data_IF_132331678438
#
_entry.id   IF_132331678438
#
_cell.length_a   1.000
_cell.length_b   1.000
_cell.length_c   1.000
_cell.angle_alpha   90.00
_cell.angle_beta   90.00
_cell.angle_gamma   90.00
#
_symmetry.space_group_name_H-M   'P 1'
#
loop_
_entity.id
_entity.type
_entity.pdbx_description
1 polymer ?
#
# COMPACT_ATOMS: atom_id res chain seq x y z
N UNK A 1 18.00 16.93 4.06
CA UNK A 1 17.52 17.95 3.06
C UNK A 1 18.34 18.99 3.14
N UNK A 2 19.84 18.52 2.70
CA UNK A 2 20.86 19.78 2.31
C UNK A 2 21.08 20.11 1.40
N UNK A 3 20.29 19.77 0.40
CA UNK A 3 20.10 19.90 -1.37
C UNK A 3 18.35 20.17 -1.53
N UNK A 4 17.76 20.59 -0.62
CA UNK A 4 16.20 21.30 -1.19
C UNK A 4 16.64 22.87 -0.23
N UNK A 5 16.54 23.25 -1.65
CA UNK A 5 16.41 24.87 -1.28
C UNK A 5 15.17 25.34 -1.50
N UNK A 6 14.12 25.51 -0.92
CA UNK A 6 13.06 26.58 -1.07
C UNK A 6 13.00 27.46 -2.46
N UNK A 7 12.09 27.72 -3.43
CA UNK A 7 11.91 28.64 -4.43
C UNK A 7 12.05 30.02 -3.64
N UNK A 8 11.86 30.95 -4.94
CA UNK A 8 11.78 32.07 -3.74
C UNK A 8 10.15 32.74 -3.68
N UNK A 9 10.01 33.35 -2.16
CA UNK A 9 8.62 33.61 -2.47
C UNK A 9 8.12 35.05 -2.52
N UNK A 10 6.93 35.12 -2.79
CA UNK A 10 7.04 36.89 -2.57
C UNK A 10 6.91 36.84 -1.38
N UNK A 11 7.57 38.58 -0.78
CA UNK A 11 7.87 38.95 0.47
C UNK A 11 7.60 40.32 0.34
N UNK A 12 5.70 40.94 1.27
CA UNK A 12 6.05 42.19 1.08
C UNK A 12 6.40 43.19 2.86
N UNK A 13 6.76 43.42 2.78
CA UNK A 13 7.42 43.87 4.74
C UNK A 13 5.96 44.46 5.62
N UNK A 14 4.84 45.10 4.39
CA UNK A 14 4.04 46.31 4.60
C UNK A 14 3.02 44.65 5.51
N UNK A 15 3.28 43.36 4.46
CA UNK A 15 1.58 42.66 5.13
C UNK A 15 2.38 41.51 6.08
N UNK A 16 3.80 41.84 6.91
CA UNK A 16 4.61 40.58 7.72
C UNK A 16 5.26 41.70 8.57
N UNK A 17 5.52 40.76 10.20
CA UNK A 17 6.13 40.84 11.37
C UNK A 17 7.81 41.76 10.60
N UNK A 18 7.58 43.20 11.41
CA UNK A 18 9.41 43.87 10.91
C UNK A 18 10.64 43.31 11.55
N UNK A 19 10.69 41.83 11.71
CA UNK A 19 11.44 41.23 12.25
C UNK A 19 11.85 39.98 11.12
N UNK A 20 10.85 39.79 10.48
CA UNK A 20 11.10 38.88 9.28
C UNK A 20 12.00 39.47 8.42
N UNK A 21 12.42 40.75 8.55
CA UNK A 21 13.38 41.12 6.86
C UNK A 21 14.91 40.37 7.04
N UNK A 22 15.60 40.05 8.35
CA UNK A 22 16.36 39.29 7.90
C UNK A 22 16.57 37.38 7.78
N UNK A 23 15.12 37.42 7.52
CA UNK A 23 15.19 35.74 7.07
C UNK A 23 14.71 35.64 5.87
N UNK A 24 14.16 36.80 4.82
CA UNK A 24 13.94 37.01 3.54
C UNK A 24 15.14 36.90 2.51
N UNK A 25 15.73 36.05 2.48
CA UNK A 25 17.34 35.83 1.68
C UNK A 25 16.31 35.17 0.33
N UNK A 26 14.93 34.71 -0.12
CA UNK A 26 15.24 34.09 -1.39
C UNK A 26 13.67 34.82 -1.63
N UNK A 27 13.61 35.40 -2.13
CA UNK A 27 12.04 36.50 -2.77
C UNK A 27 12.27 36.85 -4.37
N UNK A 28 11.11 36.97 -4.80
CA UNK A 28 10.56 37.06 -6.09
C UNK A 28 10.37 38.71 -6.09
N UNK A 29 11.56 39.38 -6.82
CA UNK A 29 11.27 40.61 -7.19
C UNK A 29 10.49 40.89 -8.27
N UNK A 30 10.18 42.22 -8.56
CA UNK A 30 9.64 42.82 -9.27
C UNK A 30 7.91 43.44 -8.77
N UNK A 31 7.11 43.85 -10.15
CA UNK A 31 5.83 44.28 -9.90
C UNK A 31 4.82 43.16 -9.06
N UNK A 32 4.02 42.89 -8.47
CA UNK A 32 3.09 41.70 -8.57
C UNK A 32 2.01 41.33 -9.14
N UNK A 33 2.49 41.89 -10.46
CA UNK A 33 2.14 41.29 -12.14
C UNK A 33 3.23 40.37 -12.14
N UNK A 34 4.59 40.75 -12.05
CA UNK A 34 5.93 39.93 -12.17
C UNK A 34 6.02 38.78 -11.04
N UNK A 35 5.59 38.65 -10.52
CA UNK A 35 5.63 38.44 -9.33
C UNK A 35 4.47 36.88 -9.31
N UNK A 36 3.09 37.37 -9.46
CA UNK A 36 2.32 36.35 -9.92
C UNK A 36 2.46 35.89 -11.26
N UNK A 37 2.90 36.17 -12.30
CA UNK A 37 3.80 35.72 -13.68
C UNK A 37 4.71 34.55 -13.22
N UNK A 38 5.51 35.11 -12.52
CA UNK A 38 6.97 34.34 -12.12
C UNK A 38 6.06 33.05 -11.25
N UNK A 39 4.74 33.22 -10.41
CA UNK A 39 4.47 31.76 -9.65
C UNK A 39 3.90 31.11 -10.66
N UNK A 40 2.99 32.05 -11.30
CA UNK A 40 2.71 30.61 -12.45
C UNK A 40 3.71 30.12 -13.49
N UNK A 41 4.66 30.72 -13.72
CA UNK A 41 5.35 30.09 -14.58
C UNK A 41 6.33 28.68 -13.17
N UNK A 42 6.35 29.09 -12.03
CA UNK A 42 7.41 28.32 -11.25
C UNK A 42 5.94 26.66 -11.21
N UNK A 43 5.15 26.83 -11.00
CA UNK A 43 3.82 26.08 -11.03
C UNK A 43 3.52 25.10 -12.27
N UNK A 44 3.72 25.49 -13.65
CA UNK A 44 3.77 25.48 -14.83
C UNK A 44 4.76 24.68 -15.34
N UNK A 45 5.53 24.38 -14.61
CA UNK A 45 7.20 23.57 -15.34
C UNK A 45 7.23 22.31 -15.61
N UNK A 46 6.04 21.34 -15.46
CA UNK A 46 6.06 20.16 -16.22
C UNK A 46 4.55 19.83 -16.88
N UNK A 47 3.38 20.72 -16.44
CA UNK A 47 2.28 20.71 -16.56
C UNK A 47 1.66 20.52 -18.23
N UNK A 48 2.58 21.17 -18.99
CA UNK A 48 1.91 20.70 -20.87
C UNK A 48 3.05 19.81 -21.21
N UNK A 49 3.38 19.35 -22.87
CA UNK A 49 4.32 18.82 -23.29
C UNK A 49 5.24 19.62 -23.52
N UNK A 50 5.07 20.77 -24.16
CA UNK A 50 5.82 22.03 -24.65
C UNK A 50 6.47 22.70 -23.66
N UNK A 51 6.05 22.89 -22.07
CA UNK A 51 6.98 23.54 -20.71
C UNK A 51 7.71 22.43 -20.69
N UNK A 52 7.40 20.87 -20.34
CA UNK A 52 8.04 19.78 -20.09
C UNK A 52 9.47 19.87 -20.62
N UNK A 53 9.16 19.88 -22.14
CA UNK A 53 10.38 19.81 -23.21
C UNK A 53 11.37 21.52 -23.13
N UNK A 54 10.61 22.29 -23.06
CA UNK A 54 11.17 23.42 -22.66
C UNK A 54 12.47 23.40 -21.18
N UNK A 55 11.76 22.82 -20.43
CA UNK A 55 12.16 22.41 -18.87
C UNK A 55 13.24 21.77 -19.53
N UNK A 56 13.03 20.26 -20.02
CA UNK A 56 14.78 19.43 -20.22
C UNK A 56 16.20 20.59 -21.29
N UNK A 57 15.09 20.86 -22.11
CA UNK A 57 16.10 22.10 -22.62
C UNK A 57 17.06 23.20 -21.69
N UNK A 58 16.31 23.04 -21.14
CA UNK A 58 17.05 24.29 -19.76
C UNK A 58 17.89 23.79 -18.44
N UNK A 59 17.39 22.31 -18.37
CA UNK A 59 18.14 21.46 -17.82
C UNK A 59 17.43 22.00 -16.10
N UNK A 60 16.66 22.25 -15.79
CA UNK A 60 15.09 22.44 -14.41
C UNK A 60 15.59 21.28 -13.43
N UNK A 61 15.78 21.84 -12.41
CA UNK A 61 16.13 20.14 -10.94
C UNK A 61 14.90 19.33 -10.74
N UNK A 62 13.68 19.86 -11.19
CA UNK A 62 12.51 19.16 -10.97
C UNK A 62 12.39 18.18 -12.05
N UNK A 63 13.29 17.83 -12.74
CA UNK A 63 13.14 16.88 -14.25
C UNK A 63 14.10 15.57 -13.86
N UNK A 64 13.15 14.78 -13.36
CA UNK A 64 13.94 13.64 -12.37
C UNK A 64 14.40 12.98 -13.85
N UNK A 65 15.61 12.03 -13.47
CA UNK A 65 16.06 11.03 -14.23
C UNK A 65 14.66 9.52 -15.02
N UNK A 66 13.31 9.17 -14.15
CA UNK A 66 12.38 8.61 -14.78
C UNK A 66 12.35 9.27 -15.70
N UNK A 67 11.74 11.22 -15.55
CA UNK A 67 10.96 11.59 -16.91
C UNK A 67 11.61 11.58 -17.73
N UNK A 68 12.96 11.97 -17.50
CA UNK A 68 14.42 11.50 -19.12
C UNK A 68 13.62 10.54 -19.62
N UNK A 69 13.87 8.92 -18.84
CA UNK A 69 13.77 7.97 -19.69
C UNK A 69 12.03 8.13 -20.35
N UNK A 70 11.47 8.34 -19.42
CA UNK A 70 10.19 8.45 -20.10
C UNK A 70 9.97 9.42 -21.48
N UNK A 71 10.34 10.59 -20.97
CA UNK A 71 10.57 11.10 -22.61
C UNK A 71 10.87 10.50 -24.01
N UNK A 72 12.36 9.96 -23.34
CA UNK A 72 13.07 9.02 -24.36
C UNK A 72 12.57 8.28 -25.09
N UNK A 73 11.72 7.08 -24.61
CA UNK A 73 11.13 6.16 -24.84
C UNK A 73 9.65 6.83 -25.47
N UNK A 74 9.30 7.59 -25.16
CA UNK A 74 7.76 7.80 -26.00
C UNK A 74 8.36 8.49 -27.45
N UNK A 75 9.36 9.19 -27.19
CA UNK A 75 9.79 10.22 -28.49
C UNK A 75 10.05 8.87 -29.52
N UNK A 76 10.93 8.16 -28.99
CA UNK A 76 11.40 7.01 -29.85
C UNK A 76 10.03 5.71 -30.15
N UNK A 77 8.91 6.07 -29.47
CA UNK A 77 7.50 5.01 -30.06
C UNK A 77 7.92 4.02 -29.29
N UNK A 78 8.71 3.88 -28.17
CA UNK A 78 8.95 2.61 -27.16
C UNK A 78 8.16 2.87 -26.14
N UNK A 79 7.26 1.43 -25.63
CA UNK A 79 6.26 1.32 -24.56
C UNK A 79 7.29 1.67 -23.12
N UNK A 80 6.84 2.72 -22.35
CA UNK A 80 7.25 2.84 -20.76
C UNK A 80 6.62 2.26 -19.76
N UNK A 81 7.19 2.20 -18.85
CA UNK A 81 6.11 1.12 -17.80
C UNK A 81 7.07 1.67 -16.55
N UNK A 82 6.98 2.25 -15.37
CA UNK A 82 6.95 2.80 -14.32
C UNK A 82 6.37 1.45 -13.30
N UNK A 83 7.95 0.95 -12.49
CA UNK A 83 7.84 -0.12 -11.62
C UNK A 83 7.91 0.26 -10.50
N UNK A 84 8.07 1.58 -10.12
CA UNK A 84 8.37 2.28 -8.96
C UNK A 84 7.18 3.14 -8.46
N UNK A 85 7.42 4.13 -7.04
CA UNK A 85 6.31 4.46 -6.51
C UNK A 85 6.16 5.81 -6.90
N UNK A 86 7.77 6.62 -7.72
CA UNK A 86 8.07 7.80 -8.13
C UNK A 86 6.39 8.46 -8.97
N UNK A 87 6.24 9.64 -9.09
CA UNK A 87 5.32 10.83 -9.91
C UNK A 87 6.04 10.83 -11.01
N UNK A 88 6.36 10.06 -12.32
CA UNK A 88 6.76 10.19 -13.34
C UNK A 88 5.73 10.75 -14.30
N UNK A 89 4.79 10.62 -14.24
CA UNK A 89 3.66 10.40 -15.48
C UNK A 89 3.30 11.64 -15.13
N UNK A 90 4.02 12.67 -15.28
CA UNK A 90 3.99 14.03 -14.76
C UNK A 90 2.89 14.90 -16.57
N UNK A 91 1.54 15.49 -16.32
CA UNK A 91 0.35 16.20 -16.68
C UNK A 91 1.03 16.05 -18.63
N UNK A 92 2.88 17.02 -18.47
CA UNK A 92 2.91 17.63 -19.98
C UNK A 92 3.55 15.89 -20.69
N UNK A 93 4.06 15.01 -19.84
CA UNK A 93 4.61 13.72 -20.25
C UNK A 93 3.16 12.93 -20.99
N UNK A 94 2.58 12.88 -20.17
CA UNK A 94 0.75 12.32 -20.62
C UNK A 94 0.17 13.20 -21.79
N UNK A 95 0.80 14.28 -22.18
CA UNK A 95 0.70 15.03 -23.61
C UNK A 95 1.57 14.24 -24.70
N UNK A 96 2.57 14.47 -24.32
CA UNK A 96 3.67 13.76 -25.08
C UNK A 96 3.17 12.40 -25.64
N UNK A 97 2.88 11.22 -24.44
CA UNK A 97 2.50 9.96 -24.71
C UNK A 97 1.31 10.16 -25.82
N UNK A 98 -0.02 10.76 -25.47
CA UNK A 98 -1.02 11.24 -26.70
C UNK A 98 -0.62 11.33 -27.64
N UNK A 99 0.10 12.67 -27.97
CA UNK A 99 0.60 13.02 -29.06
C UNK A 99 1.63 11.87 -30.15
N UNK A 100 2.19 11.36 -29.63
CA UNK A 100 2.87 10.00 -30.27
C UNK A 100 1.92 8.90 -29.91
N UNK A 101 1.02 8.70 -29.54
CA UNK A 101 0.05 7.67 -29.57
C UNK A 101 1.43 6.23 -29.05
N UNK A 102 1.52 6.68 -27.92
CA UNK A 102 2.59 5.30 -27.26
C UNK A 102 2.00 4.98 -26.00
N UNK A 103 2.71 3.46 -24.94
CA UNK A 103 2.06 3.65 -24.54
C UNK A 103 2.90 3.54 -22.85
N UNK A 104 2.26 3.65 -22.05
CA UNK A 104 2.46 4.06 -21.03
C UNK A 104 1.79 3.21 -19.40
N UNK A 105 2.91 2.58 -18.47
CA UNK A 105 1.77 1.99 -17.66
C UNK A 105 2.33 2.06 -16.18
N UNK A 106 2.34 1.81 -14.95
CA UNK A 106 2.24 2.21 -13.24
C UNK A 106 1.09 2.98 -13.07
N UNK A 107 1.80 3.30 -11.93
CA UNK A 107 3.11 3.70 -10.90
C UNK A 107 3.06 2.30 -10.08
N UNK A 108 4.12 1.83 -9.38
CA UNK A 108 4.65 1.07 -8.21
C UNK A 108 4.03 -0.31 -8.72
N UNK A 109 4.66 -1.30 -8.86
CA UNK A 109 4.50 -3.04 -8.96
C UNK A 109 3.86 -3.32 -7.67
N UNK A 110 2.22 -3.54 -7.87
CA UNK A 110 1.60 -4.54 -6.83
C UNK A 110 2.30 -5.71 -6.45
N UNK A 111 3.60 -5.50 -5.28
CA UNK A 111 4.13 -6.41 -4.37
C UNK A 111 3.07 -7.61 -3.38
N UNK A 112 2.88 -8.63 -3.37
CA UNK A 112 2.22 -9.68 -2.59
C UNK A 112 1.75 -9.68 -1.75
N UNK A 113 2.16 -8.46 -0.36
CA UNK A 113 1.70 -8.04 0.40
C UNK A 113 0.64 -7.04 -0.18
N UNK A 114 0.40 -6.22 -1.28
CA UNK A 114 -0.40 -4.89 -1.42
C UNK A 114 -1.70 -5.72 -2.24
N UNK A 115 -1.17 -7.06 -3.23
CA UNK A 115 -2.39 -7.36 -3.68
C UNK A 115 -2.79 -8.29 -2.73
N UNK A 116 -2.36 -9.08 -1.38
CA UNK A 116 -3.23 -9.59 -0.30
C UNK A 116 -4.19 -9.09 0.05
N UNK A 117 -3.67 -7.49 0.46
CA UNK A 117 -5.07 -6.83 1.21
C UNK A 117 -5.79 -6.08 0.31
N UNK A 118 -5.77 -5.96 -0.84
CA UNK A 118 -6.97 -5.90 -1.57
C UNK A 118 -7.59 -6.72 -1.74
N UNK A 119 -7.48 -7.98 -2.34
CA UNK A 119 -8.54 -9.42 -1.35
C UNK A 119 -9.19 -9.63 -0.26
N UNK A 120 -8.21 -8.97 0.70
CA UNK A 120 -8.66 -9.22 1.79
C UNK A 120 -10.01 -8.09 2.44
N UNK A 121 -9.44 -6.80 2.17
CA UNK A 121 -10.23 -5.58 2.33
C UNK A 121 -11.65 -5.83 1.78
N UNK A 122 -11.76 -6.36 0.20
CA UNK A 122 -12.24 -6.25 -0.68
C UNK A 122 -13.54 -7.42 0.18
N UNK A 123 -12.81 -8.72 0.31
CA UNK A 123 -13.74 -9.85 0.74
C UNK A 123 -14.40 -9.07 2.16
N UNK A 124 -13.94 -8.63 3.32
CA UNK A 124 -14.47 -8.00 4.21
C UNK A 124 -15.78 -6.84 3.82
N UNK A 125 -15.32 -5.48 3.07
CA UNK A 125 -16.28 -4.47 3.01
C UNK A 125 -17.58 -5.12 1.86
N UNK A 126 -17.04 -6.41 0.84
CA UNK A 126 -18.25 -7.19 0.51
C UNK A 126 -18.95 -7.92 1.67
N UNK A 127 -18.10 -8.51 2.49
CA UNK A 127 -19.46 -9.36 3.16
C UNK A 127 -19.79 -8.82 4.51
N UNK A 128 -19.90 -7.13 4.56
CA UNK A 128 -20.54 -6.54 5.58
C UNK A 128 -19.91 -6.89 6.43
N UNK A 129 -18.64 -6.64 6.54
CA UNK A 129 -17.70 -6.00 7.92
C UNK A 129 -17.26 -5.25 7.70
N UNK A 130 -17.76 -4.02 8.17
CA UNK A 130 -17.21 -2.64 8.76
C UNK A 130 -15.77 -2.70 9.28
N UNK A 131 -14.67 -2.67 8.42
CA UNK A 131 -13.65 -1.44 9.16
C UNK A 131 -13.88 -0.76 9.77
N UNK A 132 -13.86 -0.04 10.99
CA UNK A 132 -14.14 0.97 11.59
C UNK A 132 -12.93 1.63 12.51
N UNK A 133 -13.06 3.17 12.74
CA UNK A 133 -12.30 3.76 13.64
C UNK A 133 -13.22 3.81 14.79
N UNK A 134 -12.49 4.14 15.82
CA UNK A 134 -13.99 4.45 16.55
C UNK A 134 -14.23 5.99 17.33
N UNK A 135 -15.14 6.56 17.03
CA UNK A 135 -14.94 8.09 17.93
C UNK A 135 -15.50 7.86 19.40
N UNK A 136 -14.91 8.50 20.33
CA UNK A 136 -15.24 8.83 21.73
C UNK A 136 -14.34 8.00 22.41
N UNK A 137 -14.09 8.59 23.63
CA UNK A 137 -13.47 8.44 24.85
C UNK A 137 -12.71 7.50 25.09
N UNK A 138 -10.75 7.51 25.41
CA UNK A 138 -10.68 6.85 26.05
C UNK A 138 -9.89 5.77 25.43
N UNK A 139 -8.41 5.81 24.73
CA UNK A 139 -7.54 4.92 24.49
C UNK A 139 -8.21 3.43 23.64
N UNK A 140 -7.90 3.12 22.76
CA UNK A 140 -7.59 2.29 21.49
C UNK A 140 -8.07 2.40 20.10
N UNK A 141 -6.49 3.30 19.54
CA UNK A 141 -6.84 3.30 17.95
C UNK A 141 -6.62 1.74 17.30
N UNK A 142 -7.91 2.08 16.39
CA UNK A 142 -8.04 0.67 15.57
C UNK A 142 -6.77 0.64 13.93
N UNK A 143 -6.29 -0.24 13.75
CA UNK A 143 -4.78 -0.31 13.15
C UNK A 143 -5.00 -1.09 11.93
N UNK A 144 -4.97 -0.57 10.88
CA UNK A 144 -4.34 -1.43 10.03
C UNK A 144 -2.60 -1.09 10.04
N UNK A 145 -1.46 -2.13 10.18
CA UNK A 145 -0.38 -1.80 10.57
C UNK A 145 0.21 -2.70 9.19
N UNK A 146 0.65 -2.04 8.25
CA UNK A 146 1.32 -2.75 7.71
C UNK A 146 3.47 -2.63 7.74
N UNK A 147 3.56 -3.61 9.14
CA UNK A 147 4.83 -3.81 8.79
C UNK A 147 5.98 -4.73 7.78
N UNK A 148 6.32 -3.56 7.26
CA UNK A 148 7.73 -4.31 6.07
C UNK A 148 9.12 -4.14 7.00
N UNK A 149 9.76 -5.33 6.65
CA UNK A 149 11.24 -5.48 6.50
C UNK A 149 11.84 -5.66 5.62
N UNK A 150 12.98 -5.56 5.17
CA UNK A 150 13.63 -5.38 3.74
C UNK A 150 15.07 -5.15 4.13
N UNK A 151 16.05 -6.11 3.70
CA UNK A 151 17.49 -6.05 3.53
C UNK A 151 18.30 -5.61 2.26
N UNK A 152 17.24 -5.69 0.76
CA UNK A 152 18.06 -5.21 -0.06
C UNK A 152 18.26 -3.94 -0.32
N UNK A 153 18.89 -3.49 -1.47
CA UNK A 153 19.26 -2.26 -1.92
C UNK A 153 17.76 -1.47 -2.07
N UNK A 154 16.74 -1.88 -2.12
CA UNK A 154 15.34 -1.58 -2.07
C UNK A 154 15.10 -0.79 -1.02
N UNK A 155 15.28 -2.01 -0.01
CA UNK A 155 14.83 -1.75 1.30
C UNK A 155 15.91 -0.17 1.85
N UNK A 156 17.21 -0.20 1.53
CA UNK A 156 18.08 0.45 2.16
C UNK A 156 17.58 2.14 1.78
N UNK A 157 17.29 1.93 -0.11
CA UNK A 157 16.94 3.27 -0.74
C UNK A 157 15.47 3.72 0.41
N UNK A 158 14.29 2.76 0.55
CA UNK A 158 13.10 3.13 1.59
C UNK A 158 13.58 3.56 2.95
N UNK A 159 14.66 3.36 3.52
CA UNK A 159 15.35 4.04 5.20
C UNK A 159 15.10 5.60 4.77
N UNK A 160 15.48 6.30 3.54
CA UNK A 160 15.97 7.55 3.46
C UNK A 160 13.93 7.74 3.43
N UNK A 161 13.22 9.21 3.98
CA UNK A 161 12.14 9.63 4.33
C UNK A 161 11.56 9.68 2.93
N UNK A 162 12.24 10.92 2.51
CA UNK A 162 11.72 11.01 1.21
C UNK A 162 11.18 9.86 -0.22
N UNK A 163 11.59 8.84 -0.23
CA UNK A 163 11.77 7.71 -1.01
C UNK A 163 10.66 7.08 -0.26
N UNK A 164 10.64 6.64 0.98
CA UNK A 164 9.30 6.15 1.76
C UNK A 164 8.57 6.79 1.49
N UNK A 165 8.40 7.88 1.42
CA UNK A 165 6.71 8.66 1.33
C UNK A 165 6.29 8.26 0.32
N UNK A 166 7.06 8.33 -1.33
CA UNK A 166 6.16 7.53 -2.27
C UNK A 166 5.78 6.24 -2.00
N UNK A 167 6.14 6.00 -1.70
CA UNK A 167 6.03 4.18 -1.26
C UNK A 167 4.72 4.04 -0.13
N UNK A 168 4.44 5.07 0.82
CA UNK A 168 3.35 5.03 1.75
C UNK A 168 2.39 5.70 1.00
N UNK A 169 2.35 7.14 0.60
CA UNK A 169 1.24 7.49 -0.31
C UNK A 169 0.65 5.88 -1.51
N UNK A 170 1.19 4.95 -2.51
CA UNK A 170 0.78 4.41 -3.22
C UNK A 170 0.52 2.97 -2.15
N UNK A 171 1.05 2.71 -1.18
CA UNK A 171 -0.11 1.68 -0.32
C UNK A 171 -0.97 1.95 0.21
N UNK A 172 -1.08 3.71 0.96
CA UNK A 172 -2.20 3.96 1.61
C UNK A 172 -3.75 4.04 0.86
N UNK A 173 -3.29 4.66 -0.50
CA UNK A 173 -4.62 4.85 -1.22
C UNK A 173 -5.19 3.44 -1.86
N UNK A 174 -4.61 2.20 -1.56
CA UNK A 174 -5.17 0.69 -2.28
C UNK A 174 -6.79 0.88 -1.22
N UNK A 175 -7.35 1.41 -0.57
CA UNK A 175 -8.30 1.05 0.44
C UNK A 175 -9.41 1.84 -0.09
N UNK A 176 -9.02 2.97 -0.83
CA UNK A 176 -9.90 4.49 -0.65
C UNK A 176 -11.37 4.08 -1.33
N UNK A 177 -11.16 3.50 -2.43
CA UNK A 177 -11.95 2.73 -3.28
C UNK A 177 -12.95 2.02 -2.84
N UNK A 178 -12.69 1.22 -2.31
CA UNK A 178 -13.37 0.32 -1.44
C UNK A 178 -14.12 0.79 -0.15
N UNK A 179 -13.52 1.58 0.59
CA UNK A 179 -14.49 2.25 1.56
C UNK A 179 -15.64 3.41 0.71
N UNK A 180 -15.09 4.23 -0.61
CA UNK A 180 -16.16 4.82 -1.21
C UNK A 180 -17.04 4.08 -1.79
N UNK A 181 -16.96 2.78 -1.93
CA UNK A 181 -18.13 1.82 -2.92
C UNK A 181 -19.17 1.48 -1.63
N UNK A 182 -18.75 1.34 -0.29
CA UNK A 182 -19.90 1.09 0.53
C UNK A 182 -20.10 2.31 1.66
N UNK A 183 -21.43 2.88 1.00
CA UNK A 183 -22.05 3.89 2.31
C UNK A 183 -23.09 3.83 2.66
N UNK A 184 -23.04 2.51 3.38
CA UNK A 184 -23.88 1.66 4.59
C UNK A 184 -22.86 1.89 5.62
N UNK A 185 -21.76 0.70 5.11
CA UNK A 185 -20.91 0.69 6.42
C UNK A 185 -20.01 1.81 6.58
N UNK A 186 -19.65 2.75 5.86
CA UNK A 186 -18.51 3.88 5.51
C UNK A 186 -19.77 5.79 5.62
N UNK A 187 -19.43 6.47 6.77
CA UNK A 187 -19.85 7.65 6.05
C UNK A 187 -18.98 8.71 4.96
N UNK A 188 -19.59 9.34 4.42
CA UNK A 188 -18.91 10.32 3.53
C UNK A 188 -18.06 11.14 4.24
N UNK A 189 -16.53 10.51 3.23
CA UNK A 189 -15.14 11.26 4.08
C UNK A 189 -14.67 10.22 5.23
N UNK A 190 -15.33 9.41 5.67
CA UNK A 190 -14.81 8.10 6.70
C UNK A 190 -13.97 7.25 6.17
N UNK A 191 -12.02 7.23 6.38
CA UNK A 191 -11.09 6.53 5.99
C UNK A 191 -10.90 5.76 7.18
N UNK A 192 -10.52 4.68 7.32
CA UNK A 192 -9.92 3.48 8.25
C UNK A 192 -8.47 4.25 8.76
N UNK A 193 -8.38 3.77 9.98
CA UNK A 193 -6.83 4.13 10.17
C UNK A 193 -5.80 3.33 9.75
N UNK A 194 -4.88 3.76 8.91
CA UNK A 194 -3.75 3.15 7.82
C UNK A 194 -2.67 3.43 8.03
N UNK A 195 -1.78 2.69 8.55
CA UNK A 195 -0.39 3.05 8.98
C UNK A 195 0.71 2.38 8.26
N UNK A 196 1.70 2.36 7.37
CA UNK A 196 2.46 1.80 6.56
C UNK A 196 3.47 1.98 7.12
N UNK A 197 4.56 0.76 7.59
CA UNK A 197 5.86 0.99 8.18
C UNK A 197 6.48 0.30 7.34
N UNK A 198 7.94 0.38 6.59
CA UNK A 198 9.10 -0.04 6.03
C UNK A 198 10.61 0.09 6.51
N UNK A 199 10.98 -0.65 7.21
CA UNK A 199 12.55 -0.82 8.01
C UNK A 199 13.17 -1.40 7.19
N UNK A 200 14.51 -0.96 7.26
CA UNK A 200 15.88 -1.34 6.70
C UNK A 200 16.59 -2.50 7.89
N UNK A 201 16.46 -3.77 7.52
CA UNK A 201 16.57 -4.96 7.99
C UNK A 201 17.66 -6.09 7.48
N UNK A 202 19.08 -5.43 7.56
CA UNK A 202 20.43 -6.12 6.60
C UNK A 202 20.58 -7.22 6.34
N UNK A 203 20.34 -8.10 7.29
CA UNK A 203 20.15 -9.53 7.49
C UNK A 203 19.07 -10.21 6.93
N UNK A 204 18.02 -9.69 6.49
CA UNK A 204 17.12 -10.82 5.63
C UNK A 204 17.11 -10.28 4.22
N UNK A 205 18.17 -9.31 4.03
CA UNK A 205 18.64 -9.41 2.51
C UNK A 205 17.16 -8.87 1.41
N UNK A 206 17.11 -9.90 0.42
CA UNK A 206 15.76 -9.69 -0.41
C UNK A 206 14.70 -10.46 -0.28
N UNK A 207 14.67 -10.98 0.97
CA UNK A 207 13.85 -12.14 1.47
C UNK A 207 12.57 -11.15 2.35
N UNK A 208 12.01 -9.89 1.80
CA UNK A 208 11.13 -8.89 2.69
C UNK A 208 10.29 -10.02 3.16
N UNK A 209 10.09 -9.29 4.26
CA UNK A 209 8.86 -9.69 5.46
C UNK A 209 7.88 -8.72 5.34
N UNK A 210 6.52 -9.22 5.93
CA UNK A 210 5.61 -8.45 6.18
C UNK A 210 4.28 -9.05 6.95
N UNK A 211 3.96 -8.10 7.79
CA UNK A 211 3.08 -8.63 8.98
C UNK A 211 2.04 -7.28 8.80
N UNK A 212 0.67 -8.21 8.91
CA UNK A 212 -0.06 -7.46 8.64
C UNK A 212 -1.30 -7.59 9.65
N UNK A 213 -2.17 -6.57 10.12
CA UNK A 213 -3.11 -6.52 11.31
C UNK A 213 -4.43 -6.17 10.92
N UNK A 214 -5.50 -6.29 10.59
CA UNK A 214 -6.88 -5.88 9.82
C UNK A 214 -7.64 -6.23 11.23
N UNK A 215 -8.19 -5.12 11.93
CA UNK A 215 -9.50 -4.93 12.87
C UNK A 215 -10.47 -4.35 12.39
N UNK A 216 -11.65 -5.49 12.28
CA UNK A 216 -12.94 -5.12 11.47
C UNK A 216 -13.83 -4.77 13.47
N UNK A 217 -14.87 -3.78 12.76
CA UNK A 217 -16.31 -4.29 13.34
C UNK A 217 -17.12 -5.30 13.04
N UNK A 218 -17.93 -6.20 13.58
CA UNK A 218 -18.98 -7.23 13.16
C UNK A 218 -20.06 -6.75 14.46
N UNK A 219 -21.35 -7.90 13.89
CA UNK A 219 -22.44 -7.13 14.72
C UNK A 219 -22.69 -7.38 15.87
N UNK A 220 -23.31 -6.47 17.00
CA UNK A 220 -23.69 -5.88 17.78
C UNK A 220 -22.24 -5.39 18.82
N UNK A 221 -21.26 -4.64 18.05
CA UNK A 221 -20.13 -3.71 18.47
C UNK A 221 -19.11 -5.35 18.65
N UNK A 222 -19.26 -6.49 18.18
CA UNK A 222 -17.94 -6.94 18.12
C UNK A 222 -16.77 -6.62 16.89
N UNK A 223 -15.71 -7.25 17.93
CA UNK A 223 -14.18 -7.05 16.91
C UNK A 223 -14.17 -8.64 16.66
N UNK A 224 -13.68 -8.54 15.12
CA UNK A 224 -12.45 -9.19 14.42
C UNK A 224 -11.83 -8.50 14.39
N UNK A 225 -10.42 -9.55 14.62
CA UNK A 225 -8.70 -8.97 14.46
C UNK A 225 -8.15 -9.95 13.93
N UNK A 226 -8.08 -9.71 12.60
CA UNK A 226 -7.22 -10.55 11.76
C UNK A 226 -5.78 -10.90 11.54
N UNK A 227 -5.19 -11.60 11.85
CA UNK A 227 -3.04 -11.80 11.57
C UNK A 227 -2.92 -12.74 12.52
N UNK A 228 -1.80 -13.28 12.29
CA UNK A 228 -0.85 -14.31 12.20
C UNK A 228 -1.08 -15.02 13.23
N UNK A 229 -1.48 -14.29 14.67
CA UNK A 229 -1.77 -14.78 15.58
C UNK A 229 -2.95 -15.20 15.89
N UNK A 230 -3.89 -14.99 14.96
CA UNK A 230 -5.43 -15.12 15.29
C UNK A 230 -5.59 -16.68 14.30
N UNK A 231 -5.07 -17.43 13.61
CA UNK A 231 -4.85 -18.61 13.00
C UNK A 231 -4.56 -19.76 14.25
N UNK A 232 -3.14 -18.80 14.78
CA UNK A 232 -2.71 -19.58 15.54
C UNK A 232 -3.43 -19.82 16.93
N UNK A 233 -4.16 -18.71 17.58
CA UNK A 233 -4.92 -18.70 18.71
C UNK A 233 -6.15 -19.40 18.61
N UNK A 234 -6.86 -19.30 17.53
CA UNK A 234 -7.80 -20.31 16.75
C UNK A 234 -7.69 -21.45 16.83
N UNK A 235 -6.76 -22.08 16.41
CA UNK A 235 -6.06 -23.43 16.31
C UNK A 235 -5.73 -23.67 17.90
N UNK A 236 -5.45 -22.81 19.15
CA UNK A 236 -5.23 -23.56 20.19
C UNK A 236 -6.82 -23.93 20.65
N UNK A 237 -7.70 -23.27 20.17
CA UNK A 237 -9.11 -23.75 20.79
C UNK A 237 -9.91 -24.45 19.90
N UNK A 238 -9.42 -25.30 19.09
CA UNK A 238 -10.25 -26.54 18.19
C UNK A 238 -9.22 -27.38 19.02
N UNK A 239 -10.53 -28.50 19.23
CA UNK A 239 -9.92 -29.77 19.81
C UNK A 239 -10.78 -31.13 19.12
N UNK A 240 -10.08 -32.27 18.33
CA UNK A 240 -10.55 -33.17 17.45
C UNK A 240 -10.58 -34.71 18.30
N UNK A 241 -11.37 -35.24 17.97
CA UNK A 241 -11.16 -36.73 18.74
C UNK A 241 -11.38 -37.71 17.76
N UNK A 242 -10.93 -39.10 17.48
CA UNK A 242 -11.49 -39.92 16.68
C UNK A 242 -12.79 -40.65 17.33
N UNK A 243 -13.63 -41.21 16.55
CA UNK A 243 -15.00 -42.18 16.81
C UNK A 243 -14.42 -43.55 17.73
N UNK A 244 -14.88 -43.10 18.80
CA UNK A 244 -14.70 -44.02 19.72
C UNK A 244 -13.24 -43.80 20.85
N UNK A 245 -13.00 -42.49 21.05
CA UNK A 245 -12.09 -42.00 21.90
C UNK A 245 -12.56 -41.33 22.71
N UNK A 246 -12.04 -41.43 24.28
CA UNK A 246 -12.17 -41.01 25.51
C UNK A 246 -12.14 -39.13 25.63
N UNK A 247 -11.21 -39.32 25.00
CA UNK A 247 -10.56 -37.66 25.45
C UNK A 247 -10.41 -36.56 23.54
N UNK A 248 -10.71 -35.48 24.11
CA UNK A 248 -10.42 -34.65 22.70
C UNK A 248 -8.50 -33.90 23.27
N UNK A 249 -8.15 -34.16 21.63
CA UNK A 249 -6.87 -33.45 21.58
C UNK A 249 -6.28 -32.28 20.91
N UNK A 250 -5.81 -31.58 21.20
CA UNK A 250 -5.52 -30.08 19.95
C UNK A 250 -4.55 -30.58 19.16
N UNK A 251 -5.03 -29.92 18.31
CA UNK A 251 -3.53 -29.84 16.86
C UNK A 251 -1.97 -30.37 17.11
N UNK A 252 -1.21 -31.20 16.58
CA UNK A 252 -0.21 -31.27 16.38
C UNK A 252 1.08 -29.74 17.15
N UNK A 253 1.97 -29.63 17.89
CA UNK A 253 2.68 -28.66 17.84
C UNK A 253 3.02 -28.15 17.04
N UNK A 254 3.96 -28.10 15.98
CA UNK A 254 3.92 -27.96 14.62
C UNK A 254 2.82 -28.08 13.94
N UNK A 255 1.69 -27.05 13.83
CA UNK A 255 0.63 -26.78 13.47
C UNK A 255 0.48 -26.49 11.81
N UNK A 256 -0.14 -27.22 10.91
CA UNK A 256 0.01 -27.02 9.74
C UNK A 256 -0.92 -25.41 9.48
N UNK A 257 -1.83 -25.31 10.28
CA UNK A 257 -2.78 -24.36 9.70
C UNK A 257 -2.19 -23.07 9.55
N UNK A 258 -1.40 -22.78 10.02
CA UNK A 258 -0.40 -21.15 9.83
C UNK A 258 0.23 -21.15 8.70
N UNK A 259 0.63 -22.46 7.74
CA UNK A 259 1.03 -22.81 6.82
C UNK A 259 0.91 -21.80 5.36
N UNK A 260 -0.74 -21.35 5.16
CA UNK A 260 -1.33 -20.86 4.08
C UNK A 260 -0.34 -19.34 4.30
N UNK A 261 -0.21 -18.61 5.66
CA UNK A 261 0.76 -17.48 5.90
C UNK A 261 2.42 -17.64 5.91
N UNK A 262 2.81 -18.73 5.79
CA UNK A 262 4.14 -19.27 6.19
C UNK A 262 5.20 -19.26 4.58
N UNK A 263 5.84 -18.67 4.52
CA UNK A 263 6.58 -18.93 2.91
C UNK A 263 7.32 -20.37 2.78
N UNK A 264 7.87 -20.14 4.30
CA UNK A 264 8.49 -22.46 4.44
C UNK A 264 7.57 -22.64 5.67
N UNK A 265 6.70 -23.41 5.50
CA UNK A 265 6.06 -23.81 6.52
C UNK A 265 6.18 -25.06 7.06
N UNK A 266 6.92 -25.31 8.73
CA UNK A 266 7.63 -26.25 9.30
C UNK A 266 6.09 -27.00 9.18
N UNK A 267 6.47 -28.52 9.23
CA UNK A 267 5.87 -29.59 9.20
C UNK A 267 6.07 -30.92 10.11
N UNK A 268 5.23 -31.25 10.47
CA UNK A 268 5.82 -32.59 11.45
C UNK A 268 6.74 -33.37 10.65
N UNK A 269 7.91 -34.48 11.19
CA UNK A 269 8.73 -35.33 10.44
C UNK A 269 8.44 -36.02 9.93
N UNK A 270 8.48 -36.37 9.05
CA UNK A 270 7.98 -37.44 8.01
C UNK A 270 6.61 -37.27 6.96
N UNK A 271 6.29 -35.68 7.16
CA UNK A 271 5.32 -34.91 6.09
C UNK A 271 5.90 -34.14 5.24
N UNK A 272 5.28 -34.55 3.77
CA UNK A 272 5.52 -33.50 2.77
C UNK A 272 5.01 -32.09 3.11
N UNK A 273 5.95 -30.95 2.46
CA UNK A 273 5.46 -29.63 2.96
C UNK A 273 4.79 -29.25 1.62
N UNK A 274 3.34 -28.71 1.66
CA UNK A 274 2.40 -28.96 0.82
C UNK A 274 2.64 -26.96 0.35
N UNK A 275 3.41 -26.42 -0.50
CA UNK A 275 3.71 -24.69 -0.78
C UNK A 275 2.28 -24.14 -1.18
N UNK A 276 1.76 -25.13 -2.21
CA UNK A 276 1.01 -24.71 -3.14
C UNK A 276 -0.94 -23.69 -2.26
N UNK A 277 -0.56 -22.27 -2.53
CA UNK A 277 -1.31 -21.56 -1.59
C UNK A 277 -2.43 -21.72 -2.02
N UNK A 278 -2.94 -21.95 -2.84
CA UNK A 278 -4.60 -22.41 -3.65
C UNK A 278 -4.64 -23.80 -2.46
N UNK A 279 -4.09 -24.98 -2.42
CA UNK A 279 -4.20 -25.84 -1.32
C UNK A 279 -4.07 -25.76 -0.03
N UNK A 280 -3.44 -24.61 0.31
CA UNK A 280 -3.41 -24.56 1.76
C UNK A 280 -4.62 -23.27 2.03
N UNK A 281 -4.62 -22.93 1.12
CA UNK A 281 -6.18 -21.68 1.34
C UNK A 281 -7.43 -22.96 1.55
N UNK A 282 -7.34 -23.84 0.49
CA UNK A 282 -8.70 -24.91 0.49
C UNK A 282 -8.58 -25.81 1.95
N UNK A 283 -7.21 -26.20 2.35
CA UNK A 283 -7.29 -26.62 3.95
C UNK A 283 -7.90 -26.00 4.58
N UNK A 284 -8.02 -24.71 5.05
CA UNK A 284 -8.09 -23.50 6.01
C UNK A 284 -9.49 -23.22 6.09
N UNK A 285 -10.17 -23.29 4.57
CA UNK A 285 -11.27 -23.12 4.26
C UNK A 285 -12.50 -24.64 4.76
N UNK A 286 -11.79 -25.71 4.54
CA UNK A 286 -12.18 -27.09 4.84
C UNK A 286 -12.02 -27.29 6.16
N UNK A 287 -11.37 -26.68 6.71
CA UNK A 287 -11.17 -26.90 8.33
C UNK A 287 -12.46 -26.28 9.29
N UNK A 288 -12.28 -25.12 8.86
CA UNK A 288 -13.31 -24.07 9.42
C UNK A 288 -14.90 -24.20 8.71
N UNK A 289 -15.07 -24.97 7.58
CA UNK A 289 -16.60 -25.88 7.52
C UNK A 289 -17.08 -26.80 8.49
N UNK A 290 -15.81 -28.09 8.79
CA UNK A 290 -16.15 -28.79 9.51
C UNK A 290 -16.27 -28.33 11.07
N UNK A 291 -15.77 -26.82 11.28
CA UNK A 291 -16.02 -26.80 12.89
C UNK A 291 -17.12 -26.20 12.86
N UNK A 292 -18.18 -25.72 11.46
CA UNK A 292 -19.94 -25.43 11.45
C UNK A 292 -20.23 -26.71 11.23
N UNK A 293 -19.95 -28.00 10.53
CA UNK A 293 -20.96 -29.30 10.44
C UNK A 293 -21.30 -28.79 8.97
N UNK A 294 -20.58 -28.22 8.07
CA UNK A 294 -20.25 -28.30 6.43
C UNK A 294 -19.86 -29.05 6.20
N UNK A 295 -20.23 -29.93 4.89
CA UNK A 295 -19.11 -30.86 4.44
C UNK A 295 -18.09 -30.08 3.08
N UNK A 296 -17.09 -30.64 3.35
CA UNK A 296 -15.88 -30.56 2.34
C UNK A 296 -16.09 -30.07 0.95
N UNK A 297 -15.90 -28.41 0.76
CA UNK A 297 -15.85 -28.09 -0.52
C UNK A 297 -15.28 -28.51 -1.72
N UNK A 298 -15.63 -29.07 -2.31
CA UNK A 298 -15.29 -30.58 -3.84
C UNK A 298 -15.42 -29.46 -5.57
N UNK A 299 -15.73 -28.55 -5.25
CA UNK A 299 -16.23 -28.23 -6.75
C UNK A 299 -16.67 -28.77 -7.50
N UNK A 300 -17.04 -29.77 -7.54
CA UNK A 300 -17.79 -30.91 -8.49
C UNK A 300 -18.98 -30.35 -9.54
N UNK A 301 -19.46 -29.74 -8.85
CA UNK A 301 -21.03 -28.95 -9.29
C UNK A 301 -21.70 -30.20 -10.21
N UNK A 302 -22.26 -31.07 -9.25
CA UNK A 302 -22.74 -31.96 -10.27
C UNK A 302 -24.56 -31.94 -10.27
N UNK A 303 -24.64 -30.57 -9.73
CA UNK A 303 -25.56 -29.93 -9.61
C UNK A 303 -26.65 -29.80 -11.06
N UNK A 304 -25.35 -29.20 -11.92
CA UNK A 304 -25.49 -28.07 -12.85
C UNK A 304 -26.25 -29.49 -14.08
N UNK A 305 -26.45 -30.43 -14.04
CA UNK A 305 -26.23 -31.64 -15.41
C UNK A 305 -27.65 -31.18 -16.09
#
# INVERSE_FOLDING_TARGET
>A
MEHMVPLPGVYDPDFIASNQGSRANSVIKGTKKEQVDHIIKDMRLNDTMDNLLASVEKNESDISPSTLYAIACVLEGVPFINGSPENTFVPGLIELVISRNCLIGGDDFKSGQTKMKYVLVEFLVGAGIKVKERKKTSVSTYFYCELSHLGNNDGMKLSVPQTFRSKEISKSNVVDDMVASNGILFEPGEHPDHVVVIKYVPYVADSKRAMDEYTSEIFMEGKNTIGLVLLAELSTRIQVKAQGEGKFHSFHTVATIPSYLAKAPLVPPGIPVVKALSKQRAMLENILRACIGLAPENNMILEYK
#
